data_IF_163439160166
#
_entry.id   IF_163439160166
#
_cell.length_a   1.000
_cell.length_b   1.000
_cell.length_c   1.000
_cell.angle_alpha   90.00
_cell.angle_beta   90.00
_cell.angle_gamma   90.00
#
_symmetry.space_group_name_H-M   'P 1'
#
loop_
_entity.id
_entity.type
_entity.pdbx_description
1 polymer ?
#
# COMPACT_ATOMS: atom_id res chain seq x y z
N UNK A 1 -14.36 3.48 50.37
CA UNK A 1 -13.20 3.36 49.01
C UNK A 1 -14.48 3.19 47.72
N UNK A 2 -13.97 4.24 46.88
CA UNK A 2 -15.00 3.97 45.53
C UNK A 2 -14.97 3.07 44.53
N UNK A 3 -16.22 2.32 44.59
CA UNK A 3 -15.82 1.19 43.47
C UNK A 3 -15.74 1.94 41.72
N UNK A 4 -14.72 1.93 41.38
CA UNK A 4 -14.75 2.52 40.04
C UNK A 4 -15.15 1.55 39.39
N UNK A 5 -16.50 1.64 38.34
CA UNK A 5 -17.32 1.01 37.81
C UNK A 5 -15.76 0.98 35.98
N UNK A 6 -15.90 0.05 35.77
CA UNK A 6 -15.74 -0.75 34.27
C UNK A 6 -16.50 -0.51 33.49
N UNK A 7 -16.78 0.58 32.87
CA UNK A 7 -17.18 1.06 31.82
C UNK A 7 -16.98 0.25 30.51
N UNK A 8 -17.36 -1.55 29.73
CA UNK A 8 -17.05 -1.76 28.88
C UNK A 8 -17.88 -1.18 27.72
N UNK A 9 -17.55 -0.45 26.69
CA UNK A 9 -18.50 0.04 25.76
C UNK A 9 -18.07 -1.01 24.60
N UNK A 10 -19.48 -2.09 24.57
CA UNK A 10 -19.58 -3.00 23.00
C UNK A 10 -20.08 -2.05 22.39
N UNK A 11 -19.21 -1.13 20.95
CA UNK A 11 -19.77 -1.12 20.20
C UNK A 11 -20.42 -1.94 19.05
N UNK A 12 -21.23 -2.27 19.07
CA UNK A 12 -22.34 -3.43 18.22
C UNK A 12 -22.74 -2.48 16.74
N UNK A 13 -21.45 -2.74 15.58
CA UNK A 13 -21.86 -1.94 14.61
C UNK A 13 -22.87 -2.96 13.75
N UNK A 14 -24.17 -2.81 14.02
CA UNK A 14 -25.00 -3.87 13.42
C UNK A 14 -25.35 -2.79 11.73
N UNK A 15 -24.42 -3.80 10.88
CA UNK A 15 -24.65 -3.54 10.21
C UNK A 15 -24.07 -4.65 8.81
N UNK A 16 -24.76 -4.91 8.27
CA UNK A 16 -24.93 -5.97 7.15
C UNK A 16 -23.68 -6.78 6.60
N UNK A 17 -23.40 -7.89 7.29
CA UNK A 17 -21.91 -8.78 6.69
C UNK A 17 -20.69 -8.02 6.04
N UNK A 18 -20.23 -7.27 7.22
CA UNK A 18 -19.22 -6.36 7.59
C UNK A 18 -18.30 -7.63 8.57
N UNK A 19 -17.17 -8.06 8.63
CA UNK A 19 -16.30 -7.93 9.93
C UNK A 19 -16.43 -7.25 11.19
N UNK A 20 -17.43 -8.51 12.03
CA UNK A 20 -17.70 -7.50 13.39
C UNK A 20 -16.30 -7.57 14.16
N UNK A 21 -15.47 -6.29 14.18
CA UNK A 21 -14.79 -5.93 15.52
C UNK A 21 -15.65 -5.44 17.53
N UNK A 22 -14.87 -6.42 17.61
CA UNK A 22 -15.29 -5.66 19.38
C UNK A 22 -13.85 -4.88 19.61
N UNK A 23 -14.28 -3.42 20.12
CA UNK A 23 -12.95 -2.90 20.94
C UNK A 23 -12.91 -3.13 22.31
N UNK A 24 -11.91 -3.57 22.50
CA UNK A 24 -12.18 -2.97 23.93
C UNK A 24 -10.91 -2.15 24.44
N UNK A 25 -11.92 -1.56 25.42
CA UNK A 25 -11.28 -0.04 25.81
C UNK A 25 -10.93 -0.64 27.09
N UNK A 26 -9.80 -0.27 27.18
CA UNK A 26 -8.82 -0.32 28.98
C UNK A 26 -8.68 1.27 29.49
N UNK A 27 -9.32 1.69 30.75
CA UNK A 27 -8.84 3.16 31.34
C UNK A 27 -7.43 3.34 31.43
N UNK A 28 -7.21 2.49 31.68
CA UNK A 28 -5.43 2.58 31.26
C UNK A 28 -4.25 2.19 30.57
N UNK A 29 -4.94 1.97 29.31
CA UNK A 29 -4.47 1.34 28.31
C UNK A 29 -4.66 3.02 27.24
N UNK A 30 -2.97 2.78 27.01
CA UNK A 30 -3.27 4.37 25.58
C UNK A 30 -3.49 4.02 24.11
N UNK A 31 -3.74 2.84 23.75
CA UNK A 31 -4.21 2.05 22.56
C UNK A 31 -5.20 0.89 23.19
N UNK A 32 -5.86 1.58 22.31
CA UNK A 32 -7.30 0.48 21.96
C UNK A 32 -7.00 -1.03 21.36
N UNK A 33 -7.49 -2.01 21.41
CA UNK A 33 -7.24 -2.93 21.12
C UNK A 33 -8.40 -3.42 20.50
N UNK A 34 -8.19 -4.08 19.35
CA UNK A 34 -9.36 -4.55 17.80
C UNK A 34 -9.50 -5.70 18.08
N UNK A 35 -10.20 -6.72 18.15
CA UNK A 35 -10.28 -8.45 18.17
C UNK A 35 -11.72 -8.92 17.29
N UNK A 36 -11.31 -9.31 16.20
CA UNK A 36 -12.43 -9.96 15.28
C UNK A 36 -13.71 -10.55 16.45
N UNK A 37 -14.97 -10.10 16.50
CA UNK A 37 -15.87 -10.77 17.21
C UNK A 37 -15.87 -12.34 17.13
N UNK A 38 -15.76 -12.84 15.60
CA UNK A 38 -15.63 -14.43 15.71
C UNK A 38 -14.19 -15.33 16.37
N UNK A 39 -13.93 -14.61 16.61
CA UNK A 39 -12.46 -15.00 16.90
C UNK A 39 -13.02 -14.93 19.04
N UNK A 40 -13.92 -14.15 19.69
CA UNK A 40 -13.98 -14.20 20.56
C UNK A 40 -15.05 -15.38 21.31
N UNK A 41 -14.61 -16.48 21.62
CA UNK A 41 -15.75 -17.91 22.46
C UNK A 41 -16.21 -17.48 23.62
N UNK A 42 -15.58 -16.31 24.32
CA UNK A 42 -16.01 -15.84 25.32
C UNK A 42 -16.10 -14.38 25.98
N UNK A 43 -16.81 -13.67 26.07
CA UNK A 43 -16.27 -12.20 26.92
C UNK A 43 -16.49 -12.28 28.73
N UNK A 44 -15.69 -12.52 29.18
CA UNK A 44 -15.08 -12.62 30.38
C UNK A 44 -15.23 -11.31 31.04
N UNK A 45 -15.78 -10.41 31.84
CA UNK A 45 -15.85 -9.38 32.47
C UNK A 45 -15.06 -9.78 33.98
N UNK A 46 -13.80 -9.37 34.03
CA UNK A 46 -12.72 -9.72 35.03
C UNK A 46 -13.10 -8.42 35.79
N UNK A 47 -12.34 -7.80 37.04
CA UNK A 47 -11.85 -7.20 37.74
C UNK A 47 -10.81 -6.94 37.32
N UNK A 48 -10.04 -5.41 36.70
CA UNK A 48 -9.21 -5.12 36.10
C UNK A 48 -7.72 -5.46 37.29
N UNK A 49 -8.09 -5.50 38.53
CA UNK A 49 -6.95 -5.98 39.45
C UNK A 49 -6.87 -7.51 39.45
N UNK A 50 -7.45 -8.67 38.48
CA UNK A 50 -7.01 -9.89 38.51
C UNK A 50 -6.43 -9.82 36.95
N UNK A 51 -6.07 -8.78 36.15
CA UNK A 51 -5.55 -8.96 34.73
C UNK A 51 -3.58 -9.29 34.82
N UNK A 52 -3.26 -9.78 34.98
CA UNK A 52 -1.72 -9.53 35.34
C UNK A 52 -0.93 -8.94 34.26
N UNK A 53 -0.11 -7.89 34.63
CA UNK A 53 0.94 -6.97 33.97
C UNK A 53 1.84 -8.24 33.04
N UNK A 54 2.09 -9.44 33.35
CA UNK A 54 2.55 -10.28 32.30
C UNK A 54 1.68 -10.51 30.65
N UNK A 55 0.38 -10.59 31.15
CA UNK A 55 -0.59 -10.39 29.98
C UNK A 55 -0.30 -9.05 29.17
N UNK A 56 0.30 -7.75 29.49
CA UNK A 56 0.67 -6.85 28.16
C UNK A 56 1.79 -7.02 28.35
N UNK A 57 2.69 -7.46 29.02
CA UNK A 57 4.22 -7.76 28.44
C UNK A 57 4.27 -8.71 27.86
N UNK A 58 3.69 -9.82 26.86
CA UNK A 58 3.45 -10.70 26.48
C UNK A 58 3.23 -10.23 25.24
N UNK A 59 3.01 -9.25 24.81
CA UNK A 59 2.03 -8.33 23.69
C UNK A 59 2.73 -7.16 23.04
N UNK A 60 4.15 -7.39 23.36
CA UNK A 60 5.11 -5.66 23.44
C UNK A 60 5.36 -5.71 21.56
N UNK A 61 4.78 -6.74 20.83
CA UNK A 61 4.98 -5.94 19.21
C UNK A 61 3.88 -6.94 18.54
N UNK A 62 2.81 -5.96 18.03
CA UNK A 62 1.77 -5.91 16.96
C UNK A 62 0.88 -6.97 17.50
N UNK A 63 -0.38 -6.50 17.80
CA UNK A 63 -1.76 -7.58 17.56
C UNK A 63 -1.65 -7.88 15.81
N UNK A 64 -1.09 -9.24 16.02
CA UNK A 64 -1.76 -9.76 14.53
C UNK A 64 -2.89 -10.44 14.28
N UNK A 65 -3.80 -9.77 13.46
CA UNK A 65 -5.08 -10.18 13.16
C UNK A 65 -4.56 -11.29 12.59
N UNK A 66 -4.38 -12.61 13.19
CA UNK A 66 -4.80 -13.66 12.26
C UNK A 66 -5.93 -14.14 11.94
N UNK A 67 -6.23 -13.69 10.38
CA UNK A 67 -7.76 -14.10 10.14
C UNK A 67 -8.18 -15.50 10.47
N UNK A 68 -9.29 -15.54 11.30
CA UNK A 68 -9.73 -16.68 11.20
C UNK A 68 -10.64 -17.31 10.29
N UNK A 69 -11.14 -16.25 9.46
CA UNK A 69 -11.41 -16.37 8.06
C UNK A 69 -10.84 -16.53 7.15
N UNK A 70 -10.75 -17.85 6.02
CA UNK A 70 -10.24 -18.19 5.11
C UNK A 70 -10.38 -16.24 4.07
N UNK A 71 -9.31 -15.95 3.55
CA UNK A 71 -9.17 -15.14 2.84
C UNK A 71 -10.33 -15.09 1.23
N UNK A 72 -10.66 -14.47 1.19
CA UNK A 72 -11.83 -14.42 -0.02
C UNK A 72 -10.27 -14.61 -1.64
N UNK A 73 -9.22 -14.48 -1.06
CA UNK A 73 -8.75 -14.27 -2.25
C UNK A 73 -7.46 -15.60 -2.53
N UNK A 74 -7.93 -16.41 -1.42
CA UNK A 74 -7.51 -17.98 -1.48
C UNK A 74 -7.62 -18.43 -2.61
N UNK A 75 -7.01 -18.95 -3.38
CA UNK A 75 -6.48 -19.61 -5.06
C UNK A 75 -6.86 -18.86 -5.41
N UNK A 76 -7.21 -17.34 -5.97
CA UNK A 76 -7.73 -16.62 -6.72
C UNK A 76 -5.73 -16.19 -7.17
N UNK A 77 -5.80 -15.47 -8.68
CA UNK A 77 -4.62 -15.09 -8.97
C UNK A 77 -5.17 -13.74 -9.39
N UNK A 78 -4.00 -13.16 -8.34
CA UNK A 78 -3.56 -11.52 -8.66
C UNK A 78 -2.36 -11.31 -9.17
N UNK A 79 -2.55 -10.10 -10.23
CA UNK A 79 -1.43 -9.62 -10.81
C UNK A 79 -0.74 -8.60 -9.93
N UNK A 80 0.62 -8.16 -9.67
CA UNK A 80 0.97 -7.40 -9.14
C UNK A 80 2.03 -6.31 -10.25
N UNK A 81 1.40 -5.38 -11.10
CA UNK A 81 2.70 -4.70 -11.98
C UNK A 81 3.39 -3.94 -11.29
N UNK A 82 4.55 -3.57 -11.37
CA UNK A 82 5.36 -2.74 -10.59
C UNK A 82 7.08 -2.75 -10.91
N UNK A 83 7.38 -2.32 -10.36
CA UNK A 83 9.01 -2.25 -10.71
C UNK A 83 9.90 -2.96 -9.74
N UNK A 84 11.08 -2.63 -8.97
CA UNK A 84 12.29 -3.51 -8.09
C UNK A 84 11.46 -3.72 -7.06
N UNK A 85 10.81 -2.79 -6.68
CA UNK A 85 9.48 -2.88 -5.04
C UNK A 85 9.19 -4.33 -5.54
N UNK A 86 8.82 -4.59 -6.37
CA UNK A 86 7.86 -5.55 -6.51
C UNK A 86 8.23 -6.94 -7.17
N UNK A 87 9.13 -6.31 -8.36
CA UNK A 87 10.20 -7.51 -8.95
C UNK A 87 10.40 -8.70 -7.14
N UNK A 88 11.46 -7.96 -6.51
CA UNK A 88 12.25 -8.76 -5.58
C UNK A 88 11.34 -8.80 -4.38
N UNK A 89 9.91 -8.47 -4.43
CA UNK A 89 8.62 -10.20 -4.03
C UNK A 89 8.44 -9.58 -2.70
N UNK A 90 8.97 -8.76 -1.58
CA UNK A 90 8.71 -8.98 -0.11
C UNK A 90 7.21 -8.50 0.22
N UNK A 91 6.83 -7.55 -0.31
CA UNK A 91 5.18 -7.99 -0.29
C UNK A 91 4.47 -8.61 -0.95
N UNK A 92 5.16 -8.65 -1.83
CA UNK A 92 4.27 -9.73 -2.88
C UNK A 92 3.91 -11.24 -2.51
N UNK A 93 4.87 -11.58 -1.75
CA UNK A 93 5.47 -12.96 -1.17
C UNK A 93 4.56 -13.17 -0.27
N UNK A 94 4.99 -12.30 0.79
CA UNK A 94 4.12 -12.09 1.87
C UNK A 94 2.65 -11.81 1.97
N UNK A 95 2.00 -10.95 0.85
CA UNK A 95 0.33 -10.98 0.79
C UNK A 95 -0.06 -12.60 0.37
N UNK A 96 0.63 -13.29 -0.61
CA UNK A 96 0.70 -14.28 -1.16
C UNK A 96 0.33 -15.47 0.15
N UNK A 97 1.43 -15.42 1.12
CA UNK A 97 1.48 -16.26 2.16
C UNK A 97 0.65 -16.33 2.96
N UNK A 98 -0.40 -14.94 3.30
CA UNK A 98 -0.79 -14.39 4.11
C UNK A 98 -2.26 -14.77 3.78
N UNK A 99 -2.85 -14.61 1.92
CA UNK A 99 -4.16 -14.81 2.07
C UNK A 99 -4.24 -15.99 1.14
N UNK A 100 -3.29 -17.11 0.87
CA UNK A 100 -3.19 -18.12 0.02
C UNK A 100 -3.56 -17.97 -1.59
N UNK A 101 -3.77 -16.62 -2.08
CA UNK A 101 -3.61 -16.06 -3.42
C UNK A 101 -2.54 -16.48 -4.29
N UNK A 102 -2.40 -16.87 -5.76
CA UNK A 102 -1.77 -17.39 -6.98
C UNK A 102 -1.21 -16.10 -7.10
N UNK A 103 0.10 -15.25 -6.92
CA UNK A 103 0.36 -13.78 -7.00
C UNK A 103 1.17 -14.03 -8.09
N UNK A 104 0.79 -13.29 -9.49
CA UNK A 104 1.43 -13.58 -10.80
C UNK A 104 2.64 -12.35 -10.51
N UNK A 105 3.48 -12.24 -10.68
CA UNK A 105 4.56 -11.27 -10.45
C UNK A 105 4.74 -10.42 -11.50
N UNK A 106 4.78 -9.06 -12.06
CA UNK A 106 4.92 -8.37 -13.42
C UNK A 106 5.66 -7.09 -12.81
N UNK A 107 6.17 -7.17 -11.62
CA UNK A 107 7.77 -6.26 -11.09
C UNK A 107 8.89 -6.48 -12.30
N UNK A 108 9.07 -5.06 -13.13
CA UNK A 108 11.12 -5.06 -13.25
C UNK A 108 11.54 -4.24 -12.98
N UNK A 109 12.52 -4.46 -12.61
CA UNK A 109 13.43 -3.01 -11.87
C UNK A 109 13.28 -2.05 -12.81
N UNK A 110 13.71 -0.82 -12.41
CA UNK A 110 14.16 0.33 -12.79
C UNK A 110 12.99 1.07 -13.72
N UNK A 111 11.98 0.18 -13.92
CA UNK A 111 11.13 0.74 -14.83
C UNK A 111 10.36 2.11 -14.38
N UNK A 112 9.95 2.78 -15.12
CA UNK A 112 8.48 3.76 -15.00
C UNK A 112 7.23 3.11 -15.25
N UNK A 113 6.33 4.18 -14.40
CA UNK A 113 5.08 3.87 -14.69
C UNK A 113 5.03 4.29 -16.19
N UNK A 114 5.82 5.40 -16.76
CA UNK A 114 4.93 6.57 -18.02
C UNK A 114 6.52 6.31 -18.81
N UNK A 115 6.30 5.93 -20.65
CA UNK A 115 7.57 5.70 -20.95
C UNK A 115 7.91 6.77 -21.63
N UNK A 116 9.69 7.13 -21.04
CA UNK A 116 10.46 8.51 -21.45
C UNK A 116 10.47 9.08 -23.11
N UNK A 117 9.91 7.68 -23.53
CA UNK A 117 10.12 8.28 -25.43
C UNK A 117 9.63 6.52 -25.95
N UNK A 118 9.80 7.03 -27.41
CA UNK A 118 9.23 5.79 -28.16
C UNK A 118 9.97 4.57 -28.01
N UNK A 119 10.79 4.50 -27.61
CA UNK A 119 11.51 2.89 -27.37
C UNK A 119 11.71 2.44 -26.19
N UNK A 120 10.85 3.33 -25.11
CA UNK A 120 10.64 2.73 -23.52
C UNK A 120 9.78 1.59 -23.54
N UNK A 121 10.26 0.63 -24.06
CA UNK A 121 9.06 -0.65 -24.26
C UNK A 121 8.86 -1.19 -22.97
N UNK A 122 9.91 -0.75 -21.79
CA UNK A 122 9.39 -1.47 -20.30
C UNK A 122 8.54 -0.89 -19.55
N UNK A 123 8.08 0.47 -19.31
CA UNK A 123 7.44 1.12 -18.73
C UNK A 123 6.26 0.53 -18.91
N UNK A 124 5.32 1.06 -17.49
CA UNK A 124 3.98 0.17 -17.06
C UNK A 124 3.17 0.42 -17.88
N UNK A 125 2.83 1.38 -18.57
CA UNK A 125 1.89 1.95 -19.61
C UNK A 125 2.03 1.16 -21.54
N UNK A 126 3.43 0.75 -21.31
CA UNK A 126 4.07 -0.62 -22.87
C UNK A 126 3.59 -2.23 -22.30
N UNK A 127 3.44 -2.64 -21.39
CA UNK A 127 3.34 -3.72 -20.71
C UNK A 127 2.08 -3.95 -20.02
N UNK A 128 1.84 -3.38 -19.46
CA UNK A 128 0.37 -3.70 -18.55
C UNK A 128 -0.74 -4.67 -19.38
N UNK A 129 -0.35 -5.07 -20.98
CA UNK A 129 -1.24 -5.29 -21.66
C UNK A 129 -0.94 -6.53 -21.89
N UNK A 130 0.10 -7.16 -21.35
CA UNK A 130 0.65 -8.48 -21.27
C UNK A 130 0.38 -9.33 -20.08
N UNK A 131 -0.44 -8.82 -18.74
CA UNK A 131 -0.83 -9.13 -17.84
C UNK A 131 -2.56 -10.01 -18.59
N UNK A 132 -2.63 -11.35 -17.98
CA UNK A 132 -3.50 -12.05 -18.47
C UNK A 132 -5.11 -11.39 -17.79
N UNK A 133 -5.90 -11.49 -18.71
CA UNK A 133 -7.13 -11.11 -18.21
C UNK A 133 -7.71 -12.57 -17.35
N UNK A 134 -7.63 -13.47 -16.78
CA UNK A 134 -7.33 -14.35 -15.77
C UNK A 134 -7.02 -14.34 -14.36
N UNK A 135 -6.43 -13.22 -14.17
CA UNK A 135 -6.51 -12.55 -13.26
C UNK A 135 -7.73 -12.01 -11.95
N UNK A 136 -8.05 -12.28 -11.21
CA UNK A 136 -8.71 -11.89 -10.85
C UNK A 136 -8.96 -10.35 -10.03
N UNK A 137 -7.38 -10.05 -9.93
CA UNK A 137 -7.31 -8.31 -9.83
C UNK A 137 -5.95 -8.18 -10.13
N UNK A 138 -5.67 -6.82 -10.57
CA UNK A 138 -4.33 -6.13 -10.90
C UNK A 138 -4.06 -4.85 -10.07
N UNK A 139 -2.77 -5.34 -9.26
CA UNK A 139 -2.22 -4.44 -8.47
C UNK A 139 -1.28 -3.39 -9.12
N UNK A 140 -1.39 -1.79 -9.13
CA UNK A 140 -0.12 -1.64 -9.72
C UNK A 140 0.58 -0.73 -8.82
N UNK A 141 1.73 -0.80 -8.52
CA UNK A 141 3.02 -0.19 -7.33
C UNK A 141 4.02 0.66 -8.34
N UNK A 142 4.10 1.83 -8.16
CA UNK A 142 4.86 2.36 -8.85
C UNK A 142 4.87 3.80 -8.90
N UNK A 143 5.52 4.69 -9.42
CA UNK A 143 5.98 5.76 -10.09
C UNK A 143 7.60 6.58 -9.17
N UNK A 144 7.97 5.57 -7.80
CA UNK A 144 9.44 5.98 -7.18
C UNK A 144 10.53 6.18 -8.73
N UNK A 145 10.71 5.39 -9.27
CA UNK A 145 11.44 5.38 -10.88
C UNK A 145 11.14 6.61 -11.49
N UNK A 146 9.98 7.23 -11.29
CA UNK A 146 9.62 7.94 -12.19
C UNK A 146 10.20 9.86 -11.46
N UNK A 147 9.87 9.58 -10.00
CA UNK A 147 10.48 10.71 -9.71
C UNK A 147 12.16 10.28 -9.11
N UNK A 148 12.64 9.42 -9.08
CA UNK A 148 14.12 9.26 -8.49
C UNK A 148 14.76 8.99 -9.63
N UNK A 149 14.90 9.02 -10.95
CA UNK A 149 15.88 8.81 -11.85
C UNK A 149 15.91 10.30 -12.33
N UNK A 150 17.11 10.36 -12.92
CA UNK A 150 17.56 11.62 -13.99
C UNK A 150 17.00 11.56 -15.17
N UNK A 151 16.94 10.41 -15.90
CA UNK A 151 16.35 9.80 -17.18
C UNK A 151 14.88 9.37 -16.80
N UNK A 152 14.60 10.66 -17.15
CA UNK A 152 12.75 10.28 -16.79
C UNK A 152 12.22 11.00 -17.88
N UNK A 153 10.07 10.68 -17.90
CA UNK A 153 9.97 11.53 -18.60
C UNK A 153 9.67 13.08 -18.13
N UNK A 154 9.04 14.07 -18.81
CA UNK A 154 8.51 15.52 -18.43
C UNK A 154 7.52 15.13 -17.73
N UNK A 155 7.50 16.26 -16.64
CA UNK A 155 6.05 16.20 -15.86
C UNK A 155 4.74 16.08 -16.56
N UNK A 156 4.93 16.89 -17.31
CA UNK A 156 3.68 17.77 -18.39
C UNK A 156 2.53 17.99 -17.04
N UNK A 157 1.13 18.08 -17.55
CA UNK A 157 0.05 18.61 -17.03
C UNK A 157 -1.32 17.37 -17.58
N UNK A 158 -2.48 17.73 -16.15
CA UNK A 158 -2.97 16.47 -16.29
C UNK A 158 -4.06 16.49 -18.02
N UNK A 159 -3.98 17.86 -18.45
CA UNK A 159 -4.54 18.34 -19.54
C UNK A 159 -3.77 17.29 -20.87
N UNK A 160 -2.78 16.68 -20.61
CA UNK A 160 -1.56 15.87 -21.84
C UNK A 160 -3.01 14.65 -22.06
N UNK A 161 -3.80 14.23 -21.23
CA UNK A 161 -4.63 13.25 -21.74
C UNK A 161 -3.68 11.52 -21.74
N UNK A 162 -4.62 10.87 -22.69
CA UNK A 162 -3.78 9.43 -23.30
C UNK A 162 -3.39 9.88 -24.61
N UNK A 163 -3.14 11.33 -25.38
CA UNK A 163 -2.48 11.57 -26.20
C UNK A 163 -1.15 10.53 -26.90
N UNK A 164 -1.26 9.67 -28.13
CA UNK A 164 -0.45 9.11 -28.78
C UNK A 164 0.90 10.03 -28.90
N UNK A 165 1.98 9.84 -28.42
CA UNK A 165 3.29 10.33 -28.98
C UNK A 165 3.64 11.92 -27.96
N UNK A 166 2.98 11.68 -27.20
CA UNK A 166 3.12 12.72 -25.77
C UNK A 166 4.42 11.86 -24.86
N UNK A 167 5.29 12.38 -24.35
CA UNK A 167 6.04 11.28 -23.32
C UNK A 167 5.96 12.85 -22.41
N UNK A 168 4.88 12.81 -21.59
CA UNK A 168 5.07 12.90 -20.27
C UNK A 168 4.16 12.27 -19.02
N UNK A 169 4.79 12.62 -17.61
CA UNK A 169 4.51 11.53 -16.79
C UNK A 169 2.86 11.60 -17.12
N UNK A 170 2.28 12.94 -16.84
CA UNK A 170 0.82 13.06 -17.02
C UNK A 170 0.44 11.52 -18.54
N UNK A 171 0.71 12.28 -19.32
CA UNK A 171 -0.06 11.38 -20.28
C UNK A 171 0.79 9.88 -20.72
N UNK A 172 1.43 9.61 -19.92
CA UNK A 172 2.03 7.95 -19.35
C UNK A 172 1.00 7.26 -18.35
N UNK A 173 0.37 8.23 -17.12
CA UNK A 173 -0.32 7.72 -16.48
C UNK A 173 -2.15 7.77 -17.37
N UNK A 174 -2.31 8.50 -17.92
CA UNK A 174 -3.07 8.68 -18.74
C UNK A 174 -3.71 7.35 -19.62
N UNK A 175 -2.99 7.23 -20.40
CA UNK A 175 -2.56 5.73 -21.31
C UNK A 175 -2.64 4.77 -20.13
N UNK A 176 -1.49 4.43 -19.40
CA UNK A 176 -1.81 3.37 -18.63
C UNK A 176 -3.58 3.21 -18.03
N UNK A 177 -3.63 4.30 -17.19
CA UNK A 177 -5.23 4.10 -16.19
C UNK A 177 -6.04 3.56 -17.33
N UNK A 178 -6.40 4.48 -18.46
CA UNK A 178 -7.41 3.94 -19.09
C UNK A 178 -7.17 2.89 -19.50
N UNK A 179 -5.85 2.27 -20.58
CA UNK A 179 -5.29 0.92 -20.72
C UNK A 179 -6.20 -0.02 -20.20
N UNK A 180 -5.97 -0.30 -18.66
CA UNK A 180 -5.61 -0.60 -17.41
C UNK A 180 -7.77 -0.87 -17.21
N UNK A 181 -8.26 0.59 -16.86
CA UNK A 181 -9.31 0.28 -16.90
C UNK A 181 -10.48 -0.60 -18.42
N UNK A 182 -10.04 0.23 -19.92
CA UNK A 182 -10.38 -1.11 -20.59
C UNK A 182 -10.30 -2.12 -21.09
N UNK A 183 -9.04 -2.92 -19.95
CA UNK A 183 -8.75 -3.47 -20.22
C UNK A 183 -9.63 -4.82 -19.21
N UNK A 184 -9.62 -4.53 -17.84
CA UNK A 184 -9.93 -5.39 -16.75
C UNK A 184 -11.39 -4.68 -15.90
N UNK A 185 -11.48 -3.72 -15.94
CA UNK A 185 -12.47 -2.71 -14.95
C UNK A 185 -13.61 -3.07 -15.54
N UNK A 186 -13.99 -2.46 -17.29
CA UNK A 186 -15.01 -3.12 -18.27
C UNK A 186 -15.39 -4.57 -18.11
N UNK A 187 -14.06 -5.48 -17.66
CA UNK A 187 -14.81 -6.70 -17.58
C UNK A 187 -15.25 -7.32 -16.09
N UNK A 188 -15.22 -6.08 -15.07
CA UNK A 188 -15.46 -6.58 -13.30
C UNK A 188 -14.43 -7.03 -12.63
N UNK A 189 -13.10 -6.92 -13.59
CA UNK A 189 -11.87 -6.78 -12.47
C UNK A 189 -11.35 -6.04 -11.42
N UNK A 190 -10.87 -5.75 -10.88
CA UNK A 190 -10.51 -4.50 -10.12
C UNK A 190 -9.19 -4.47 -10.40
N UNK A 191 -9.17 -2.48 -10.55
CA UNK A 191 -7.63 -2.62 -10.86
C UNK A 191 -7.46 -1.68 -9.66
N UNK A 192 -6.42 -1.86 -8.93
CA UNK A 192 -6.19 -1.01 -7.78
C UNK A 192 -4.27 -0.15 -7.87
N UNK A 193 -4.64 0.71 -7.70
CA UNK A 193 -3.69 1.97 -7.89
C UNK A 193 -3.15 1.99 -6.46
N UNK A 194 -2.26 1.15 -6.18
CA UNK A 194 -0.91 1.59 -4.66
C UNK A 194 -0.28 2.37 -4.61
N UNK A 195 -0.56 3.78 -4.61
CA UNK A 195 0.78 5.00 -4.21
C UNK A 195 1.53 4.61 -3.72
N UNK A 196 3.13 5.22 -4.14
CA UNK A 196 4.15 4.73 -3.54
C UNK A 196 4.61 5.00 -2.42
N UNK A 197 5.23 4.20 -1.96
CA UNK A 197 5.61 4.31 -0.22
C UNK A 197 6.72 5.68 -0.25
N UNK A 198 7.42 6.29 0.69
CA UNK A 198 8.28 7.35 0.74
C UNK A 198 9.47 6.56 0.34
N UNK A 199 10.19 7.83 -0.32
CA UNK A 199 11.50 8.10 -1.12
C UNK A 199 12.57 8.20 -0.11
N UNK A 200 13.46 7.43 0.07
CA UNK A 200 14.35 7.47 1.38
C UNK A 200 15.20 8.74 0.53
N UNK A 201 16.45 9.16 1.55
CA UNK A 201 17.43 10.31 1.09
C UNK A 201 18.82 10.17 0.90
N UNK A 202 18.46 8.22 0.80
CA UNK A 202 19.81 7.46 0.99
C UNK A 202 20.36 7.21 -0.94
N UNK A 203 19.19 7.66 -1.56
CA UNK A 203 19.12 6.76 -2.92
C UNK A 203 18.92 8.43 -3.91
N UNK A 204 19.37 7.88 -5.17
CA UNK A 204 19.11 9.08 -6.26
C UNK A 204 18.53 10.42 -6.19
N UNK A 205 17.13 10.45 -6.57
CA UNK A 205 16.83 11.58 -6.02
C UNK A 205 16.18 11.47 -4.58
N UNK A 206 16.35 12.56 -3.90
CA UNK A 206 15.99 12.17 -2.33
C UNK A 206 14.07 12.73 -2.21
N UNK A 207 13.73 12.79 -1.61
CA UNK A 207 11.99 13.22 -1.16
C UNK A 207 12.74 14.11 -0.25
N UNK A 208 13.37 14.24 0.76
CA UNK A 208 13.78 14.81 1.82
C UNK A 208 15.50 15.29 1.66
N UNK A 209 15.65 16.99 1.95
CA UNK A 209 17.17 16.98 2.47
C UNK A 209 17.24 17.39 3.67
N UNK A 210 17.74 16.72 4.61
CA UNK A 210 18.30 17.44 5.95
C UNK A 210 19.30 18.18 6.17
N UNK A 211 19.23 18.96 6.56
CA UNK A 211 19.89 20.29 6.66
C UNK A 211 20.96 19.87 7.95
N UNK A 212 22.38 20.53 8.19
CA UNK A 212 22.81 20.68 9.87
C UNK A 212 22.02 20.67 11.23
N UNK A 213 21.44 21.94 10.90
CA UNK A 213 20.26 22.62 12.03
C UNK A 213 19.23 21.88 12.08
N UNK A 214 19.14 20.16 11.91
CA UNK A 214 18.11 19.58 11.56
C UNK A 214 17.03 19.66 11.00
N UNK A 215 16.35 21.18 10.74
CA UNK A 215 15.41 21.29 9.62
C UNK A 215 15.77 20.55 7.55
N UNK A 216 14.43 20.18 7.26
CA UNK A 216 14.66 19.56 6.09
C UNK A 216 13.44 20.02 4.83
N UNK A 217 13.84 19.64 3.77
CA UNK A 217 13.59 20.38 2.70
C UNK A 217 12.91 19.64 1.62
N UNK A 218 11.51 19.48 1.01
CA UNK A 218 11.79 18.75 0.19
C UNK A 218 12.28 18.35 -1.08
N UNK A 219 12.55 17.57 -1.27
CA UNK A 219 13.74 17.58 -2.25
C UNK A 219 12.82 16.81 -3.77
N UNK A 220 13.39 17.55 -5.23
CA UNK A 220 12.85 17.80 -6.13
C UNK A 220 13.69 17.01 -7.14
N UNK A 221 12.84 16.13 -8.22
CA UNK A 221 13.45 15.35 -9.47
C UNK A 221 14.30 16.64 -9.78
N UNK A 222 15.93 16.29 -10.46
CA UNK A 222 16.37 17.07 -11.56
C UNK A 222 16.47 17.41 -12.61
N UNK A 223 15.27 16.48 -13.19
CA UNK A 223 15.05 16.66 -14.36
C UNK A 223 13.71 17.69 -15.22
N UNK A 224 12.82 17.62 -13.64
CA UNK A 224 11.04 18.03 -13.91
C UNK A 224 11.08 18.80 -12.71
N UNK A 225 12.19 19.46 -12.17
CA UNK A 225 11.94 20.05 -10.92
C UNK A 225 10.56 19.64 -9.62
N UNK A 226 10.50 18.79 -9.85
CA UNK A 226 8.84 18.17 -8.90
C UNK A 226 9.54 17.70 -7.47
N UNK A 227 8.48 17.87 -7.00
CA UNK A 227 8.87 16.86 -5.41
C UNK A 227 7.83 15.38 -5.86
N UNK A 228 8.75 14.70 -4.78
CA UNK A 228 7.88 13.04 -5.02
C UNK A 228 6.40 13.06 -4.37
N UNK A 229 6.07 13.89 -3.69
CA UNK A 229 4.80 14.52 -3.40
C UNK A 229 3.64 15.06 -4.70
N UNK A 230 4.41 16.24 -5.50
CA UNK A 230 3.97 15.90 -6.87
C UNK A 230 3.43 15.23 -7.76
N UNK A 231 4.37 13.98 -7.75
CA UNK A 231 4.28 12.79 -8.85
C UNK A 231 3.05 12.12 -7.99
N UNK A 232 3.11 11.78 -6.52
CA UNK A 232 1.96 10.57 -6.00
C UNK A 232 0.86 11.56 -5.96
N UNK A 233 0.52 12.87 -6.18
CA UNK A 233 -0.71 13.39 -6.36
C UNK A 233 -1.31 13.52 -8.01
N UNK A 234 -0.21 13.38 -8.76
CA UNK A 234 -0.59 13.08 -10.23
C UNK A 234 -1.07 11.88 -10.13
N UNK A 235 -0.69 10.63 -9.44
CA UNK A 235 -0.87 9.03 -9.36
C UNK A 235 -2.23 8.92 -9.43
N UNK A 236 -2.39 9.76 -8.27
CA UNK A 236 -3.78 10.01 -7.26
C UNK A 236 -5.22 10.25 -8.30
N UNK A 237 -5.16 12.04 -8.69
CA UNK A 237 -5.53 12.32 -9.58
C UNK A 237 -5.79 11.37 -10.70
N UNK A 238 -4.85 11.07 -11.68
CA UNK A 238 -5.13 10.58 -12.89
C UNK A 238 -6.06 9.19 -12.28
N UNK A 239 -5.34 8.19 -11.45
CA UNK A 239 -6.76 7.13 -11.19
C UNK A 239 -7.89 7.74 -10.84
N UNK A 240 -8.18 8.28 -9.86
CA UNK A 240 -9.38 8.92 -9.63
C UNK A 240 -10.54 9.73 -10.48
N UNK A 241 -9.91 10.40 -11.56
CA UNK A 241 -9.80 10.40 -12.93
C UNK A 241 -10.85 9.35 -13.95
N UNK A 242 -10.13 8.06 -13.90
CA UNK A 242 -10.58 6.53 -14.38
C UNK A 242 -11.83 5.71 -13.18
N UNK A 243 -11.72 6.19 -12.32
CA UNK A 243 -12.66 5.97 -11.17
C UNK A 243 -11.82 4.21 -10.99
N UNK A 244 -10.56 4.44 -10.58
CA UNK A 244 -9.94 2.96 -10.10
C UNK A 244 -9.42 3.22 -8.84
N UNK A 245 -9.53 2.17 -8.05
CA UNK A 245 -9.43 2.12 -7.00
C UNK A 245 -7.45 2.37 -6.23
N UNK A 246 -7.74 3.31 -5.46
CA UNK A 246 -6.55 3.87 -4.83
C UNK A 246 -6.23 3.14 -3.35
N UNK A 247 -5.62 2.97 -2.88
CA UNK A 247 -4.83 2.75 -1.81
C UNK A 247 -3.60 3.75 -1.61
N UNK A 248 -3.68 4.62 -0.74
CA UNK A 248 -2.84 5.24 -0.20
C UNK A 248 -1.83 4.82 0.74
N UNK A 249 -0.90 4.10 0.22
CA UNK A 249 0.37 3.34 0.95
C UNK A 249 1.11 4.89 1.28
N UNK A 250 1.43 5.80 0.61
CA UNK A 250 2.20 6.91 1.07
C UNK A 250 2.04 7.36 2.32
N UNK A 251 0.64 7.57 2.39
CA UNK A 251 0.26 8.61 3.54
C UNK A 251 -0.08 7.33 4.93
N UNK A 252 -0.32 6.37 4.78
CA UNK A 252 -1.06 5.37 5.59
C UNK A 252 -0.58 3.74 5.92
N UNK A 253 0.35 3.83 5.36
CA UNK A 253 1.20 2.23 5.43
C UNK A 253 2.42 2.37 6.36
N UNK A 254 2.46 3.68 7.06
CA UNK A 254 3.63 3.71 8.19
C UNK A 254 4.90 3.29 7.67
N UNK A 255 5.22 3.16 6.28
CA UNK A 255 6.46 2.77 5.86
C UNK A 255 7.54 4.16 5.48
N UNK A 256 8.14 4.78 6.10
CA UNK A 256 8.90 5.63 6.08
C UNK A 256 10.37 5.70 6.15
N UNK A 257 11.39 5.79 5.17
CA UNK A 257 12.92 5.64 5.71
C UNK A 257 13.00 6.76 6.54
N UNK A 258 12.44 7.73 6.52
CA UNK A 258 13.01 9.34 7.33
C UNK A 258 13.26 8.56 8.58
N UNK A 259 12.18 7.36 9.29
CA UNK A 259 12.44 7.19 10.61
C UNK A 259 13.45 6.41 11.19
N UNK A 260 14.83 5.78 9.63
CA UNK A 260 15.27 5.08 9.88
C UNK A 260 16.47 5.74 9.39
N UNK A 261 16.63 7.00 9.38
CA UNK A 261 17.80 7.89 8.47
C UNK A 261 18.90 7.70 9.87
N UNK A 262 19.86 7.52 9.79
CA UNK A 262 21.55 7.18 10.35
C UNK A 262 20.89 5.96 11.18
N UNK A 263 20.02 5.31 11.68
CA UNK A 263 20.24 4.18 12.20
C UNK A 263 20.70 3.15 11.37
N UNK A 264 21.98 2.28 12.38
CA UNK A 264 22.49 1.14 12.04
C UNK A 264 21.53 -0.11 11.56
N UNK A 265 20.40 -0.01 12.06
CA UNK A 265 19.60 -1.25 12.27
C UNK A 265 18.09 -0.89 11.09
N UNK A 266 18.26 -0.73 10.07
CA UNK A 266 17.29 -0.48 9.26
C UNK A 266 15.83 -1.31 9.47
N UNK A 267 14.91 -1.10 9.72
CA UNK A 267 13.90 -2.15 10.24
C UNK A 267 13.13 -2.70 9.12
N UNK A 268 12.68 -1.65 8.48
CA UNK A 268 11.23 -2.24 7.02
C UNK A 268 12.84 -1.51 5.69
N UNK A 269 13.46 -1.03 5.62
CA UNK A 269 14.58 -1.30 4.48
C UNK A 269 15.56 -1.69 4.44
N UNK A 270 16.15 -2.04 3.15
CA UNK A 270 17.58 -2.47 2.84
C UNK A 270 18.53 -0.88 2.62
N UNK A 271 18.04 -0.15 2.59
CA UNK A 271 18.38 0.72 1.32
C UNK A 271 18.06 2.44 1.32
N UNK A 272 17.00 2.34 2.55
CA UNK A 272 16.02 3.33 2.16
C UNK A 272 15.37 3.71 1.31
N UNK A 273 14.70 2.65 0.04
CA UNK A 273 14.09 2.38 -0.74
C UNK A 273 13.37 1.16 -0.98
N UNK A 274 14.38 0.33 -0.47
CA UNK A 274 13.61 -1.66 -1.30
C UNK A 274 13.28 -1.79 0.39
N UNK A 275 12.13 -2.58 0.51
CA UNK A 275 11.93 -2.91 1.40
C UNK A 275 12.61 -4.33 1.96
N UNK A 276 12.80 -4.73 3.21
CA UNK A 276 13.49 -5.93 3.47
C UNK A 276 12.03 -6.52 3.78
N UNK A 277 12.10 -8.14 4.30
CA UNK A 277 11.48 -8.96 4.59
C UNK A 277 10.02 -8.76 5.81
N UNK A 278 10.88 -7.67 6.66
CA UNK A 278 10.00 -7.21 7.66
C UNK A 278 8.61 -6.36 6.58
N UNK A 279 9.33 -5.03 6.58
CA UNK A 279 8.87 -4.15 5.52
C UNK A 279 7.71 -4.62 4.43
N UNK A 280 7.90 -5.73 3.88
CA UNK A 280 7.24 -6.20 3.07
C UNK A 280 5.93 -7.04 3.84
N UNK A 281 6.42 -7.90 4.78
CA UNK A 281 5.31 -8.02 6.10
C UNK A 281 4.44 -7.34 6.22
N UNK A 282 4.80 -5.89 6.92
CA UNK A 282 4.04 -4.84 7.02
C UNK A 282 3.44 -4.13 6.15
N UNK A 283 3.53 -3.64 4.67
CA UNK A 283 3.02 -3.76 3.70
C UNK A 283 1.99 -4.97 3.27
N UNK A 284 2.15 -5.76 3.03
CA UNK A 284 0.78 -6.85 3.34
C UNK A 284 -0.57 -7.11 4.01
N UNK A 285 -0.03 -7.08 5.73
CA UNK A 285 -0.77 -6.97 6.21
C UNK A 285 -1.60 -5.21 6.49
N UNK A 286 -1.08 -3.69 5.61
CA UNK A 286 -2.01 -3.36 5.53
C UNK A 286 -2.64 -3.51 4.29
N UNK A 287 -2.32 -3.94 3.34
CA UNK A 287 -2.94 -3.89 2.42
C UNK A 287 -3.87 -5.26 2.49
N UNK A 288 -3.70 -6.26 3.16
CA UNK A 288 -4.76 -7.09 3.94
C UNK A 288 -6.41 -6.99 3.95
N UNK A 289 -6.19 -5.58 4.66
CA UNK A 289 -7.78 -5.91 5.13
C UNK A 289 -8.68 -4.99 4.05
N UNK A 290 -7.75 -4.05 3.17
CA UNK A 290 -8.08 -3.22 2.11
C UNK A 290 -8.54 -3.94 0.70
N UNK A 291 -7.83 -4.68 0.49
CA UNK A 291 -8.13 -5.95 -0.52
C UNK A 291 -9.27 -7.05 -0.60
N UNK A 292 -9.64 -7.28 1.15
CA UNK A 292 -10.82 -7.92 1.03
C UNK A 292 -11.56 -7.19 1.12
N UNK A 293 -11.81 -5.95 1.31
CA UNK A 293 -12.99 -5.52 0.95
C UNK A 293 -13.01 -4.77 -0.80
N UNK A 294 -11.89 -4.99 -1.57
CA UNK A 294 -12.44 -4.65 -3.08
C UNK A 294 -12.77 -6.20 -3.13
N UNK A 295 -12.64 -7.29 -2.87
CA UNK A 295 -13.22 -8.75 -3.33
C UNK A 295 -14.91 -8.25 -3.06
N UNK A 296 -14.77 -7.74 -1.91
CA UNK A 296 -16.48 -7.64 -1.02
C UNK A 296 -17.15 -6.88 -2.12
N UNK A 297 -16.43 -6.05 -2.20
CA UNK A 297 -17.18 -4.92 -3.18
C UNK A 297 -17.67 -5.35 -4.60
N UNK A 298 -16.43 -6.30 -5.68
CA UNK A 298 -16.43 -6.63 -6.76
C UNK A 298 -17.06 -7.87 -7.27
N UNK A 299 -17.32 -8.91 -6.25
CA UNK A 299 -17.60 -10.41 -6.18
C UNK A 299 -18.42 -11.07 -5.03
N UNK A 300 -19.12 -10.22 -3.92
CA UNK A 300 -20.40 -10.90 -2.99
C UNK A 300 -21.57 -9.58 -3.10
N UNK A 301 -21.96 -9.98 -4.24
CA UNK A 301 -23.59 -9.55 -4.79
C UNK A 301 -24.78 -10.47 -4.52
#
# INVERSE_FOLDING_TARGET
MRAQSLFLMLMLCLAARAQQYATILYRQAEVPHAVPVAEIDSVVVKDVAEVDATYFAAQKDTIYVVPTRESHWKGQRIAFLGDSITEYGQYVNSFASLTGCIANNFGVSATHMAARNSSDTGSFERRYSTIPVSNKMVIVFGGTNDFGHTDTAEFGAFTDGPKAGKYTFYAGLHRLFKGLYDRFMKRGIPVVIMLPIHHGTEIDAKEFIINSDKSFVEGTNATTGKTFREYVDAIREVASYYSLIVLDAYSYSGLSPMTEIGSANRKFFRDGLHLNDAGGERLARWMYPQLEAVYEMFYDF
#
